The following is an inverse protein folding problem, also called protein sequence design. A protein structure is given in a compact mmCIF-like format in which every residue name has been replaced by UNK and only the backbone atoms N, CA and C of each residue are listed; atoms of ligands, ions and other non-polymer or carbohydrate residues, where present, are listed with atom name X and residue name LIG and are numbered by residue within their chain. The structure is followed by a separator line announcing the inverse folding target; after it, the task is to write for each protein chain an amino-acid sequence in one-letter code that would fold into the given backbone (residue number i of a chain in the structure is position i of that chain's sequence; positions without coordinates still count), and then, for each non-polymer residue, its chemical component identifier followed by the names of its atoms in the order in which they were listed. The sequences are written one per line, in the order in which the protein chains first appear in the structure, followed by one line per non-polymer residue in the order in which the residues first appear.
data_IF_316321244091
#
_entry.id   IF_316321244091
#
_cell.length_a   1.000
_cell.length_b   1.000
_cell.length_c   1.000
_cell.angle_alpha   90.00
_cell.angle_beta   90.00
_cell.angle_gamma   90.00
#
_symmetry.space_group_name_H-M   'P 1'
#
loop_
_entity.id
_entity.type
_entity.pdbx_description
1 polymer ?
#
# COMPACT_ATOMS: atom_id res chain seq x y z
N UNK A 1 10.82 -17.84 -24.62
CA UNK A 1 9.52 -17.85 -25.07
C UNK A 1 8.31 -17.17 -24.15
N UNK A 2 8.41 -16.25 -24.48
CA UNK A 2 6.61 -15.47 -23.79
C UNK A 2 6.19 -16.24 -22.37
N UNK A 3 6.24 -15.29 -21.45
CA UNK A 3 5.68 -15.50 -19.87
C UNK A 3 3.91 -15.02 -20.94
N UNK A 4 2.93 -15.69 -21.45
CA UNK A 4 1.96 -15.77 -21.79
C UNK A 4 1.18 -16.02 -20.61
N UNK A 5 1.48 -14.63 -19.74
CA UNK A 5 -0.03 -13.48 -19.78
C UNK A 5 0.24 -12.87 -18.33
N UNK A 6 -0.42 -11.69 -18.93
CA UNK A 6 -0.28 -10.65 -17.06
C UNK A 6 -0.82 -10.74 -16.00
N UNK A 7 -0.23 -11.99 -15.38
CA UNK A 7 -0.80 -12.64 -14.03
C UNK A 7 -0.58 -11.31 -13.52
N UNK A 8 -1.33 -10.74 -12.90
CA UNK A 8 -2.12 -9.42 -12.27
C UNK A 8 -2.14 -10.08 -10.92
N UNK A 9 -0.72 -10.23 -9.91
CA UNK A 9 -0.61 -10.75 -8.77
C UNK A 9 -1.93 -10.64 -8.24
N UNK A 10 -2.65 -11.42 -7.87
CA UNK A 10 -4.11 -12.14 -7.08
C UNK A 10 -4.24 -11.12 -6.10
N UNK A 11 -4.72 -10.39 -6.09
CA UNK A 11 -5.14 -9.30 -4.85
C UNK A 11 -7.01 -9.38 -4.25
N UNK A 12 -6.83 -9.84 -2.96
CA UNK A 12 -8.08 -9.39 -2.27
C UNK A 12 -8.74 -8.42 -2.31
N UNK A 13 -10.05 -7.65 -2.00
CA UNK A 13 -10.66 -6.52 -2.04
C UNK A 13 -11.47 -6.52 -3.58
N UNK A 14 -11.39 -7.08 -4.27
CA UNK A 14 -12.58 -7.37 -5.47
C UNK A 14 -13.69 -8.25 -5.12
N UNK A 15 -14.50 -7.30 -4.24
CA UNK A 15 -16.04 -7.61 -4.37
C UNK A 15 -16.97 -7.90 -5.70
N UNK A 16 -16.40 -6.77 -6.92
CA UNK A 16 -17.13 -7.01 -7.97
C UNK A 16 -17.10 -8.67 -8.22
N UNK A 17 -15.47 -9.20 -8.62
CA UNK A 17 -15.43 -10.74 -8.59
C UNK A 17 -15.89 -11.46 -8.00
N UNK A 18 -16.26 -11.13 -6.47
CA UNK A 18 -16.36 -12.10 -5.49
C UNK A 18 -18.09 -12.43 -5.79
N UNK A 19 -19.08 -11.18 -6.19
CA UNK A 19 -20.02 -10.64 -7.21
C UNK A 19 -20.47 -12.14 -7.89
N UNK A 20 -20.04 -12.22 -8.64
CA UNK A 20 -19.92 -12.97 -9.75
C UNK A 20 -19.54 -14.16 -9.69
N UNK A 21 -18.85 -14.90 -8.79
CA UNK A 21 -18.53 -16.05 -8.55
C UNK A 21 -19.22 -16.74 -7.09
N UNK A 22 -20.06 -15.48 -6.90
CA UNK A 22 -20.85 -16.59 -5.35
C UNK A 22 -22.94 -15.47 -5.95
N UNK A 23 -23.08 -16.12 -6.82
CA UNK A 23 -24.30 -15.25 -7.47
C UNK A 23 -25.65 -15.18 -6.27
N UNK A 24 -25.43 -16.22 -5.62
CA UNK A 24 -26.49 -16.31 -4.74
C UNK A 24 -25.89 -16.00 -2.96
N UNK A 25 -24.78 -15.24 -2.88
CA UNK A 25 -24.21 -15.36 -1.89
C UNK A 25 -25.39 -14.11 -1.00
N UNK A 26 -25.67 -14.30 0.24
CA UNK A 26 -25.91 -13.78 1.17
C UNK A 26 -25.32 -11.82 1.49
N UNK A 27 -26.15 -10.99 0.93
CA UNK A 27 -25.24 -9.27 1.71
C UNK A 27 -25.69 -9.00 3.05
N UNK A 28 -24.70 -7.90 2.62
CA UNK A 28 -23.81 -7.25 2.37
C UNK A 28 -22.54 -8.38 2.58
N UNK A 29 -21.47 -8.72 1.15
CA UNK A 29 -20.21 -9.24 2.04
C UNK A 29 -19.75 -8.92 2.95
N UNK A 30 -19.30 -9.71 3.58
CA UNK A 30 -17.87 -9.35 4.41
C UNK A 30 -16.55 -9.90 3.99
N UNK A 31 -15.84 -8.84 3.45
CA UNK A 31 -14.46 -8.92 2.81
C UNK A 31 -13.33 -9.02 4.07
N UNK A 32 -12.64 -9.98 3.80
CA UNK A 32 -12.01 -10.55 4.77
C UNK A 32 -10.49 -11.05 4.13
N UNK A 33 -10.87 -10.48 2.43
CA UNK A 33 -9.68 -10.73 1.64
C UNK A 33 -8.21 -9.70 1.70
N UNK A 34 -8.80 -8.57 2.01
CA UNK A 34 -7.68 -7.71 2.77
C UNK A 34 -7.21 -7.49 3.99
N UNK A 35 -6.08 -6.81 4.25
CA UNK A 35 -6.17 -6.21 5.60
C UNK A 35 -6.01 -4.78 5.84
N UNK A 36 -7.40 -4.30 5.28
CA UNK A 36 -7.57 -2.92 5.35
C UNK A 36 -8.29 -2.74 7.01
N UNK A 37 -7.87 -2.06 7.95
CA UNK A 37 -8.58 -1.05 8.78
C UNK A 37 -10.13 -1.04 8.75
N UNK A 38 -11.17 -1.91 9.68
CA UNK A 38 -12.54 -1.44 9.35
C UNK A 38 -12.83 0.34 9.85
N UNK A 39 -11.80 0.79 10.51
CA UNK A 39 -11.84 2.35 10.94
C UNK A 39 -11.54 3.37 10.02
N UNK A 40 -12.23 4.17 9.38
CA UNK A 40 -11.42 4.96 8.92
C UNK A 40 -10.50 5.85 9.44
N UNK A 41 -9.08 6.37 8.63
CA UNK A 41 -8.74 7.38 8.97
C UNK A 41 -9.53 8.85 9.18
N UNK A 42 -10.00 9.53 9.83
CA UNK A 42 -9.99 10.92 9.83
C UNK A 42 -9.82 11.54 8.81
N UNK A 43 -10.64 12.18 7.90
CA UNK A 43 -10.70 13.42 6.57
C UNK A 43 -10.80 14.32 7.18
N UNK A 44 -9.89 15.16 6.71
CA UNK A 44 -9.84 16.76 6.79
C UNK A 44 -9.72 17.72 5.93
N UNK A 45 -10.36 18.65 5.94
CA UNK A 45 -10.77 19.50 4.60
C UNK A 45 -8.70 19.94 4.42
N UNK A 46 -8.71 19.12 3.36
CA UNK A 46 -7.38 19.16 2.48
C UNK A 46 -7.38 20.64 1.28
N UNK A 47 -6.63 21.60 1.09
CA UNK A 47 -6.92 22.82 0.29
C UNK A 47 -6.25 21.71 -0.79
N UNK A 48 -7.25 22.61 -1.96
CA UNK A 48 -7.59 21.73 -3.45
C UNK A 48 -6.03 21.44 -4.70
N UNK A 49 -4.90 22.15 -3.42
CA UNK A 49 -3.29 21.82 -3.88
C UNK A 49 -2.64 21.12 -3.27
N UNK A 50 -2.99 20.22 -2.32
CA UNK A 50 -2.66 18.77 -2.00
C UNK A 50 -2.39 18.37 -3.20
N UNK A 51 -3.57 18.01 -3.81
CA UNK A 51 -3.56 17.05 -5.17
C UNK A 51 -3.03 17.47 -6.19
N UNK A 52 -3.21 18.84 -6.66
CA UNK A 52 -2.54 19.40 -7.89
C UNK A 52 -0.89 19.38 -7.47
N UNK A 53 -0.05 19.79 -6.71
CA UNK A 53 1.21 20.22 -6.44
C UNK A 53 2.29 18.85 -6.78
N UNK A 54 3.11 19.24 -7.40
CA UNK A 54 4.28 18.12 -7.45
C UNK A 54 5.20 18.05 -5.99
N UNK A 55 5.23 16.91 -5.30
CA UNK A 55 5.80 16.48 -4.38
C UNK A 55 7.10 17.14 -3.89
N UNK A 56 7.52 18.23 -2.89
CA UNK A 56 8.51 18.78 -2.65
C UNK A 56 9.48 18.08 -1.95
N UNK A 57 10.87 18.07 -1.62
CA UNK A 57 11.76 17.79 -1.10
C UNK A 57 11.61 17.82 0.89
N UNK A 58 10.93 19.12 1.03
CA UNK A 58 11.27 19.61 2.56
C UNK A 58 9.78 19.08 3.05
N UNK A 59 8.56 18.87 2.27
CA UNK A 59 7.60 18.11 2.66
C UNK A 59 8.12 16.83 3.21
N UNK A 60 9.21 16.27 1.79
CA UNK A 60 9.75 14.39 2.26
C UNK A 60 10.01 14.16 3.38
N UNK A 61 10.57 15.73 3.85
CA UNK A 61 11.60 15.40 4.94
C UNK A 61 10.66 15.43 6.40
N UNK A 62 10.03 16.68 6.47
CA UNK A 62 8.33 16.15 7.26
C UNK A 62 7.73 15.49 7.42
N UNK A 63 7.58 14.17 6.38
CA UNK A 63 6.79 13.37 6.42
C UNK A 63 7.67 12.10 7.01
N UNK A 64 8.73 11.91 6.74
CA UNK A 64 9.89 11.05 7.24
C UNK A 64 10.12 11.17 8.82
N UNK A 65 10.23 12.48 9.21
CA UNK A 65 10.65 12.86 11.18
C UNK A 65 9.09 12.39 11.28
N UNK A 66 8.45 13.23 11.35
CA UNK A 66 6.62 12.50 12.05
C UNK A 66 6.66 11.13 12.20
N UNK A 67 7.18 10.45 10.50
CA UNK A 67 7.04 9.11 10.61
C UNK A 67 8.09 7.83 11.49
N UNK A 68 9.20 8.52 11.28
CA UNK A 68 10.45 7.96 12.56
C UNK A 68 9.38 8.17 13.78
N UNK A 69 9.62 9.25 14.52
CA UNK A 69 8.67 9.41 15.79
C UNK A 69 7.75 8.67 16.27
N UNK A 70 6.38 8.39 15.11
CA UNK A 70 5.26 7.83 15.10
C UNK A 70 5.28 6.36 15.48
N UNK A 71 6.23 6.14 14.74
CA UNK A 71 6.94 4.95 14.98
C UNK A 71 7.19 3.92 15.35
N UNK A 72 8.57 4.52 16.07
CA UNK A 72 9.85 4.46 17.04
C UNK A 72 11.48 4.13 16.47
N UNK A 73 10.73 4.51 15.12
CA UNK A 73 12.09 4.47 14.10
C UNK A 73 13.43 5.10 14.83
N UNK A 74 14.32 4.69 14.12
CA UNK A 74 15.91 5.43 15.09
C UNK A 74 16.30 6.69 14.68
N UNK A 75 15.77 7.06 13.20
CA UNK A 75 16.01 8.34 12.46
C UNK A 75 15.00 8.60 11.91
N UNK A 76 14.92 9.46 10.67
CA UNK A 76 14.46 9.88 9.42
C UNK A 76 14.71 8.86 8.33
N UNK A 77 16.70 8.95 8.49
CA UNK A 77 16.90 8.38 7.37
C UNK A 77 16.93 6.37 7.80
N UNK A 78 15.94 6.33 8.65
CA UNK A 78 15.39 5.24 8.07
C UNK A 78 14.68 4.63 7.97
N UNK A 79 13.51 5.68 7.59
CA UNK A 79 12.06 5.72 6.77
C UNK A 79 12.37 5.96 5.32
N UNK A 80 11.48 5.30 4.60
CA UNK A 80 11.31 5.49 3.30
C UNK A 80 10.03 5.98 2.84
N UNK A 81 9.35 6.78 2.46
CA UNK A 81 8.19 6.96 1.83
C UNK A 81 7.88 6.56 0.22
N UNK A 82 7.40 6.00 -0.16
CA UNK A 82 6.30 4.96 -1.31
C UNK A 82 5.16 5.13 -1.76
N UNK A 83 4.40 5.06 -2.67
CA UNK A 83 3.34 4.60 -2.78
C UNK A 83 3.19 3.22 -2.63
N UNK A 84 3.25 2.70 -1.56
CA UNK A 84 2.98 1.52 -0.91
C UNK A 84 4.10 0.51 -1.09
N UNK A 85 4.10 -0.78 -0.26
CA UNK A 85 5.01 -1.78 0.17
C UNK A 85 5.60 -2.16 -0.82
N UNK A 86 4.43 -2.32 -2.18
CA UNK A 86 5.00 -3.87 -3.27
C UNK A 86 6.35 -2.90 -4.54
N UNK A 87 5.83 -2.10 -4.46
CA UNK A 87 7.71 -1.11 -5.25
C UNK A 87 8.89 -1.22 -4.49
N UNK A 88 8.90 -1.33 -3.42
CA UNK A 88 9.45 -1.72 -1.84
C UNK A 88 10.53 -2.34 -2.21
N UNK A 89 9.33 -3.83 -1.84
CA UNK A 89 9.85 -5.42 -1.66
C UNK A 89 10.87 -5.71 -2.74
N UNK A 90 10.66 -5.91 -4.22
CA UNK A 90 11.96 -6.59 -4.45
C UNK A 90 12.99 -5.84 -4.80
N UNK A 91 12.85 -4.24 -4.13
CA UNK A 91 14.72 -3.40 -4.44
C UNK A 91 15.16 -3.85 -3.06
N UNK A 92 14.43 -3.63 -1.84
CA UNK A 92 14.70 -4.25 -0.72
C UNK A 92 15.26 -5.85 -0.54
N UNK A 93 14.77 -6.57 -1.03
CA UNK A 93 14.65 -8.28 -1.52
C UNK A 93 16.18 -8.43 -2.39
N UNK A 94 16.46 -7.05 -2.70
CA UNK A 94 17.61 -7.33 -4.00
C UNK A 94 19.25 -6.80 -3.06
N UNK A 95 19.36 -6.31 -2.09
CA UNK A 95 20.41 -5.67 -1.27
C UNK A 95 20.69 -7.08 -0.18
N UNK A 96 19.77 -8.12 -0.50
CA UNK A 96 20.76 -9.31 0.25
C UNK A 96 20.54 -10.28 -0.82
N UNK A 97 21.93 -11.36 -0.25
CA UNK A 97 21.42 -12.97 -0.78
C UNK A 97 20.72 -13.52 -1.34
N UNK A 98 20.37 -14.05 -2.21
CA UNK A 98 18.89 -15.05 -1.87
C UNK A 98 18.97 -16.62 -0.93
N UNK A 99 18.22 -16.44 0.16
CA UNK A 99 17.67 -17.02 0.59
C UNK A 99 17.73 -18.53 0.59
N UNK A 100 18.26 -20.01 0.59
CA UNK A 100 17.88 -21.09 0.68
C UNK A 100 16.34 -21.82 0.70
N UNK A 101 15.77 -22.60 0.23
CA UNK A 101 14.34 -23.19 0.20
C UNK A 101 14.74 -24.24 0.99
#
# INVERSE_FOLDING_TARGET
MKLLNGAVVDHGGSLGRARVLFPNALLPFVDLSTGINPHSYPLFDLPATSLSRLPEAARTRDLTEIAASTYGAPSPANVVAAPGTQILLPRVASLISPGKA
#
